data_IF_559082068872
#
_entry.id   IF_559082068872
#
_cell.length_a   1.000
_cell.length_b   1.000
_cell.length_c   1.000
_cell.angle_alpha   90.00
_cell.angle_beta   90.00
_cell.angle_gamma   90.00
#
_symmetry.space_group_name_H-M   'P 1'
#
loop_
_entity.id
_entity.type
_entity.pdbx_description
1 polymer ?
#
# COMPACT_ATOMS: atom_id res chain seq x y z
N UNK A 1 -26.86 -5.83 -2.99
CA UNK A 1 -26.42 -5.93 -3.06
C UNK A 1 -25.73 -5.72 -3.29
N UNK A 2 -25.27 -6.40 -3.68
CA UNK A 2 -24.35 -6.71 -4.13
C UNK A 2 -23.73 -6.33 -4.85
N UNK A 3 -23.37 -5.82 -4.97
CA UNK A 3 -23.03 -5.81 -5.40
C UNK A 3 -21.93 -4.89 -5.58
N UNK A 4 -22.01 -4.93 -5.21
CA UNK A 4 -21.22 -4.73 -5.33
C UNK A 4 -20.21 -4.86 -5.67
N UNK A 5 -20.74 -4.91 -5.28
CA UNK A 5 -19.25 -5.62 -4.78
C UNK A 5 -18.42 -5.36 -6.49
N UNK A 6 -19.04 -5.66 -6.29
CA UNK A 6 -17.98 -6.52 -7.61
C UNK A 6 -17.46 -5.21 -7.90
N UNK A 7 -18.37 -4.50 -7.58
CA UNK A 7 -17.32 -3.44 -8.15
C UNK A 7 -15.97 -3.68 -7.28
N UNK A 8 -16.67 -3.53 -6.83
CA UNK A 8 -15.17 -3.16 -5.85
C UNK A 8 -13.97 -3.88 -7.07
N UNK A 9 -14.52 -4.85 -7.55
CA UNK A 9 -13.85 -5.97 -8.03
C UNK A 9 -12.93 -4.95 -9.36
N UNK A 10 -13.66 -4.19 -9.34
CA UNK A 10 -13.44 -3.06 -10.66
C UNK A 10 -12.04 -2.25 -10.31
N UNK A 11 -12.54 -1.49 -9.49
CA UNK A 11 -11.63 -0.19 -8.77
C UNK A 11 -10.53 -0.44 -8.41
N UNK A 12 -10.16 -1.81 -8.72
CA UNK A 12 -9.18 -2.62 -8.37
C UNK A 12 -7.91 -1.74 -8.03
N UNK A 13 -7.97 -0.97 -9.33
CA UNK A 13 -6.62 -0.28 -9.22
C UNK A 13 -6.80 1.34 -8.72
N UNK A 14 -7.40 1.49 -7.38
CA UNK A 14 -7.64 2.35 -7.37
C UNK A 14 -7.13 2.63 -5.84
N UNK A 15 -6.01 3.05 -5.63
CA UNK A 15 -5.29 2.96 -4.64
C UNK A 15 -5.70 3.66 -3.30
N UNK A 16 -6.60 4.38 -4.24
CA UNK A 16 -7.10 5.21 -2.62
C UNK A 16 -8.10 4.34 -1.75
N UNK A 17 -8.70 3.28 -2.50
CA UNK A 17 -9.45 2.75 -1.46
C UNK A 17 -8.91 1.52 -0.43
N UNK A 18 -7.33 1.64 -0.70
CA UNK A 18 -6.64 0.59 0.33
C UNK A 18 -6.95 1.73 2.00
N UNK A 19 -7.83 1.35 2.83
CA UNK A 19 -7.79 2.01 4.07
C UNK A 19 -6.65 1.44 5.04
N UNK A 20 -6.68 2.50 5.86
CA UNK A 20 -5.60 1.63 6.85
C UNK A 20 -6.37 1.01 8.21
N UNK A 21 -6.35 0.38 8.62
CA UNK A 21 -7.02 -0.44 9.95
C UNK A 21 -7.57 0.78 10.76
N UNK A 22 -7.36 1.37 11.10
CA UNK A 22 -8.01 3.01 11.81
C UNK A 22 -9.01 3.17 11.27
N UNK A 23 -9.73 3.00 9.51
CA UNK A 23 -11.27 3.07 9.41
C UNK A 23 -11.89 1.58 9.91
N UNK A 24 -10.94 0.53 10.03
CA UNK A 24 -12.14 -0.42 10.91
C UNK A 24 -12.42 0.61 11.83
N UNK A 25 -11.48 0.53 12.61
CA UNK A 25 -11.44 0.99 14.53
C UNK A 25 -12.73 1.83 14.18
N UNK A 26 -12.96 2.98 13.53
CA UNK A 26 -14.09 3.97 13.01
C UNK A 26 -15.39 3.13 13.25
N UNK A 27 -15.17 2.02 12.30
CA UNK A 27 -16.44 1.60 12.31
C UNK A 27 -17.06 1.26 13.31
N UNK A 28 -15.92 0.01 14.15
CA UNK A 28 -16.23 -0.79 15.20
C UNK A 28 -17.21 0.39 16.52
N UNK A 29 -16.49 1.68 16.41
CA UNK A 29 -16.85 2.39 17.78
C UNK A 29 -17.88 2.97 17.35
N UNK A 30 -18.54 3.60 16.16
CA UNK A 30 -19.64 3.93 15.42
C UNK A 30 -20.54 2.42 16.23
N UNK A 31 -20.72 1.37 15.40
CA UNK A 31 -21.57 0.30 16.17
C UNK A 31 -21.46 0.51 17.26
N UNK A 32 -20.71 0.73 17.65
CA UNK A 32 -20.71 0.52 19.87
C UNK A 32 -21.52 2.28 20.35
N UNK A 33 -21.65 2.65 19.11
CA UNK A 33 -21.43 4.06 20.18
C UNK A 33 -20.54 4.50 20.91
N UNK A 34 -19.22 4.16 20.70
CA UNK A 34 -18.27 4.70 21.56
C UNK A 34 -17.05 5.86 21.21
N UNK A 35 -16.82 6.63 22.09
CA UNK A 35 -15.68 7.81 21.44
C UNK A 35 -14.31 7.08 21.52
N UNK A 36 -13.73 7.51 20.59
CA UNK A 36 -12.45 7.75 20.69
C UNK A 36 -11.56 7.84 22.56
N UNK A 37 -11.85 8.49 23.17
CA UNK A 37 -11.25 8.46 24.53
C UNK A 37 -12.07 7.49 25.03
N UNK A 38 -13.61 6.72 25.27
CA UNK A 38 -13.58 5.78 25.79
C UNK A 38 -12.92 4.70 25.14
N UNK A 39 -12.62 4.63 23.75
CA UNK A 39 -11.54 3.28 23.38
C UNK A 39 -9.68 3.32 23.97
N UNK A 40 -9.34 4.56 24.19
CA UNK A 40 -8.06 4.66 24.52
C UNK A 40 -8.43 3.93 26.41
N UNK A 41 -9.32 4.64 26.63
CA UNK A 41 -9.33 4.21 28.22
C UNK A 41 -9.09 2.69 28.03
N UNK A 42 -10.36 1.73 27.49
CA UNK A 42 -10.42 0.47 27.50
C UNK A 42 -9.32 -0.20 27.22
N UNK A 43 -8.61 0.54 26.05
CA UNK A 43 -7.20 -0.02 25.50
C UNK A 43 -6.14 0.03 26.45
N UNK A 44 -6.17 1.27 27.24
CA UNK A 44 -4.70 1.50 28.03
C UNK A 44 -4.34 2.32 27.42
N UNK A 45 -4.60 3.02 26.56
CA UNK A 45 -3.64 4.21 25.66
C UNK A 45 -4.36 5.47 25.64
N UNK A 46 -2.99 6.33 25.57
CA UNK A 46 -3.45 7.83 25.46
C UNK A 46 -4.14 8.03 24.33
N UNK A 47 -5.70 9.21 24.37
CA UNK A 47 -6.31 9.32 23.45
C UNK A 47 -5.31 9.99 22.20
N UNK A 48 -4.33 10.59 22.42
CA UNK A 48 -3.19 10.80 21.33
C UNK A 48 -3.05 10.03 20.42
N UNK A 49 -2.66 8.57 21.57
CA UNK A 49 -2.09 7.52 20.66
C UNK A 49 -3.09 6.86 19.96
N UNK A 50 -4.11 6.88 20.46
CA UNK A 50 -5.57 6.53 19.71
C UNK A 50 -5.56 6.67 18.74
N UNK A 51 -5.56 8.06 18.35
CA UNK A 51 -5.91 9.06 17.28
C UNK A 51 -4.83 8.29 16.37
N UNK A 52 -3.10 8.51 16.65
CA UNK A 52 -2.42 8.33 15.92
C UNK A 52 -2.40 6.74 15.07
N UNK A 53 -3.22 5.78 15.77
CA UNK A 53 -3.41 4.57 15.23
C UNK A 53 -4.77 4.74 14.10
N UNK A 54 -5.36 5.01 14.30
CA UNK A 54 -6.89 5.48 13.42
C UNK A 54 -5.77 5.90 12.46
N UNK A 55 -5.29 7.12 12.61
CA UNK A 55 -4.81 7.91 10.99
C UNK A 55 -3.77 7.23 10.54
N UNK A 56 -2.63 6.28 10.87
CA UNK A 56 -1.84 5.14 10.19
C UNK A 56 -0.65 6.46 10.47
N UNK A 57 -1.07 7.06 11.30
CA UNK A 57 0.45 7.92 11.64
C UNK A 57 1.50 6.81 12.51
N UNK A 58 1.49 6.05 13.25
CA UNK A 58 2.14 4.69 13.81
C UNK A 58 1.62 3.35 13.39
N UNK A 59 2.87 2.37 13.22
CA UNK A 59 1.97 1.86 13.27
C UNK A 59 1.54 0.63 13.60
N UNK A 60 0.40 -0.27 13.40
CA UNK A 60 -0.46 -1.27 14.41
C UNK A 60 0.57 -2.11 15.03
N UNK A 61 0.74 -2.81 15.93
CA UNK A 61 1.74 -3.48 16.46
C UNK A 61 1.39 -4.63 16.95
N UNK A 62 1.90 -5.65 17.31
CA UNK A 62 1.72 -7.05 17.75
C UNK A 62 0.70 -6.56 19.21
N UNK A 63 1.42 -5.86 20.28
CA UNK A 63 0.58 -5.29 21.61
C UNK A 63 -0.38 -4.79 21.37
N UNK A 64 -0.71 -3.88 19.99
CA UNK A 64 -2.05 -2.96 19.89
C UNK A 64 -3.26 -4.27 19.02
N UNK A 65 -2.14 -5.19 18.13
CA UNK A 65 -3.64 -6.04 17.87
C UNK A 65 -4.16 -6.80 19.20
N UNK A 66 -3.45 -7.08 19.76
CA UNK A 66 -3.62 -8.11 21.38
C UNK A 66 -4.71 -7.22 21.87
N UNK A 67 -4.26 -5.64 22.39
CA UNK A 67 -5.57 -5.02 23.38
C UNK A 67 -7.31 -4.60 22.17
N UNK A 68 -6.61 -4.73 20.61
CA UNK A 68 -7.51 -4.39 19.96
C UNK A 68 -8.26 -5.78 19.74
N UNK A 69 -8.31 -6.83 20.03
CA UNK A 69 -8.78 -8.37 20.16
C UNK A 69 -9.61 -8.27 20.84
N UNK A 70 -8.94 -8.11 22.51
CA UNK A 70 -9.61 -7.93 23.44
C UNK A 70 -10.81 -6.89 23.90
N UNK A 71 -10.26 -5.59 23.17
CA UNK A 71 -11.78 -4.72 23.29
C UNK A 71 -12.80 -5.16 22.37
N UNK A 72 -12.57 -4.79 20.77
CA UNK A 72 -13.23 -4.38 19.89
C UNK A 72 -13.76 -6.50 19.75
N UNK A 73 -12.75 -7.24 19.37
CA UNK A 73 -13.12 -8.41 19.40
C UNK A 73 -12.82 -9.11 17.87
N UNK A 74 -12.46 -8.52 16.84
CA UNK A 74 -11.73 -8.89 15.96
C UNK A 74 -10.39 -9.63 16.16
N UNK A 75 -9.95 -11.01 15.56
CA UNK A 75 -8.25 -11.54 16.01
C UNK A 75 -7.20 -10.70 15.89
N UNK A 76 -6.27 -10.93 16.41
CA UNK A 76 -5.13 -10.89 16.29
C UNK A 76 -4.80 -10.71 14.75
N UNK A 77 -5.03 -11.55 14.09
CA UNK A 77 -4.44 -12.13 12.84
C UNK A 77 -5.03 -10.95 11.91
N UNK A 78 -6.37 -10.82 12.23
CA UNK A 78 -6.98 -10.02 11.27
C UNK A 78 -6.71 -8.75 11.39
N UNK A 79 -6.32 -8.02 12.81
CA UNK A 79 -5.52 -6.47 12.45
C UNK A 79 -4.22 -6.47 12.04
N UNK A 80 -3.39 -7.73 12.70
CA UNK A 80 -2.05 -7.60 11.92
C UNK A 80 -2.21 -7.90 10.52
N UNK A 81 -3.01 -8.68 10.01
CA UNK A 81 -2.68 -8.72 8.29
C UNK A 81 -3.89 -7.60 7.68
N UNK A 82 -4.52 -6.46 8.59
CA UNK A 82 -4.93 -5.37 7.69
C UNK A 82 -3.84 -4.45 7.50
N UNK A 83 -2.71 -4.56 8.77
CA UNK A 83 -1.62 -3.62 9.08
C UNK A 83 -0.59 -4.23 7.63
N UNK A 84 -0.65 -4.92 7.50
CA UNK A 84 0.11 -5.45 6.84
C UNK A 84 -0.18 -5.36 5.34
N UNK A 85 -1.24 -5.88 4.90
CA UNK A 85 -2.05 -4.90 3.66
C UNK A 85 -1.58 -3.68 3.24
N UNK A 86 -2.08 -2.91 4.35
CA UNK A 86 -2.08 -1.18 4.07
C UNK A 86 -0.75 -1.02 3.84
N UNK A 87 0.14 -1.25 4.49
CA UNK A 87 1.86 -0.90 4.39
C UNK A 87 2.04 -1.49 2.98
N UNK A 88 1.81 -2.59 2.85
CA UNK A 88 2.61 -2.72 1.56
C UNK A 88 1.99 -1.63 0.20
N UNK A 89 0.81 -1.27 0.46
CA UNK A 89 0.45 -0.55 -0.33
C UNK A 89 0.39 0.55 -0.46
N UNK A 90 1.24 1.03 0.60
CA UNK A 90 1.29 2.45 0.68
C UNK A 90 3.17 2.51 0.42
N UNK A 91 3.82 1.11 0.61
CA UNK A 91 4.87 1.00 0.14
C UNK A 91 5.22 0.93 -1.78
N UNK A 92 4.33 0.31 -2.12
CA UNK A 92 3.99 0.50 -3.45
C UNK A 92 3.60 1.95 -4.21
N UNK A 93 2.62 2.30 -3.71
CA UNK A 93 1.92 3.94 -3.80
C UNK A 93 3.87 4.59 -3.74
N UNK A 94 4.27 4.29 -2.79
CA UNK A 94 5.48 5.24 -2.28
C UNK A 94 6.51 5.41 -3.85
N UNK A 95 6.46 3.59 -3.84
CA UNK A 95 7.89 3.36 -4.98
C UNK A 95 7.54 3.90 -6.19
N UNK A 96 6.39 3.89 -6.79
CA UNK A 96 5.76 4.58 -7.94
C UNK A 96 6.27 5.65 -8.09
N UNK A 97 5.85 6.65 -6.59
CA UNK A 97 6.29 7.87 -6.73
C UNK A 97 7.43 8.41 -7.36
N UNK A 98 8.50 7.54 -6.41
CA UNK A 98 9.65 7.45 -7.01
C UNK A 98 10.11 7.38 -8.14
N UNK A 99 9.57 6.28 -8.82
CA UNK A 99 10.52 6.19 -10.05
C UNK A 99 9.50 7.12 -11.06
N UNK A 100 8.77 8.23 -10.54
CA UNK A 100 8.65 8.98 -11.61
C UNK A 100 9.90 9.77 -12.40
N UNK A 101 10.98 10.09 -11.25
CA UNK A 101 11.89 11.05 -11.57
C UNK A 101 12.89 10.20 -12.70
N UNK A 102 12.45 9.12 -12.29
CA UNK A 102 13.37 7.63 -13.27
C UNK A 102 13.26 7.74 -14.61
N UNK A 103 12.10 8.33 -15.05
CA UNK A 103 11.57 7.66 -16.32
C UNK A 103 12.62 8.58 -17.83
N UNK A 104 13.41 8.98 -17.40
CA UNK A 104 13.91 9.22 -18.43
C UNK A 104 15.01 8.19 -18.49
N UNK A 105 15.38 7.40 -17.71
CA UNK A 105 16.25 5.85 -18.19
C UNK A 105 15.96 4.94 -19.09
N UNK A 106 14.21 4.98 -19.13
CA UNK A 106 13.39 3.76 -20.03
C UNK A 106 13.77 4.33 -21.77
N UNK A 107 14.47 5.58 -21.49
CA UNK A 107 15.06 6.12 -23.14
C UNK A 107 16.23 5.38 -23.40
N UNK A 108 16.96 4.30 -22.46
CA UNK A 108 18.15 3.88 -22.91
C UNK A 108 17.67 2.72 -23.64
N UNK A 109 16.67 2.36 -23.97
CA UNK A 109 16.09 1.31 -23.73
C UNK A 109 15.10 0.93 -25.12
N UNK A 110 15.24 -0.07 -25.98
CA UNK A 110 14.01 -0.60 -27.00
C UNK A 110 12.58 -0.70 -26.17
N UNK A 111 12.03 0.01 -25.40
CA UNK A 111 10.86 -0.51 -24.09
C UNK A 111 9.82 -1.41 -25.26
N UNK A 112 9.41 -0.69 -26.55
CA UNK A 112 8.78 -1.30 -27.73
C UNK A 112 8.60 -2.73 -28.26
N UNK A 113 9.99 -3.02 -28.17
CA UNK A 113 10.60 -3.87 -28.61
C UNK A 113 10.12 -5.21 -27.73
N UNK A 114 11.05 -4.31 -26.53
CA UNK A 114 10.49 -5.64 -25.16
C UNK A 114 9.57 -5.91 -24.94
N UNK A 115 8.43 -4.87 -25.10
CA UNK A 115 7.14 -5.43 -25.32
C UNK A 115 6.46 -6.24 -26.48
N UNK A 116 6.88 -6.23 -26.92
CA UNK A 116 6.23 -6.96 -28.70
C UNK A 116 6.95 -8.95 -28.24
N UNK A 117 8.42 -8.83 -27.26
CA UNK A 117 8.92 -9.88 -27.68
C UNK A 117 8.30 -10.55 -26.42
N UNK A 118 7.94 -9.70 -25.24
CA UNK A 118 7.40 -10.31 -24.24
C UNK A 118 8.29 -10.50 -22.78
N UNK A 119 9.09 -9.59 -23.06
CA UNK A 119 9.70 -9.11 -21.98
C UNK A 119 9.18 -8.27 -20.98
N UNK A 120 8.47 -7.30 -21.71
CA UNK A 120 7.75 -6.39 -20.56
C UNK A 120 6.64 -6.41 -20.93
N UNK A 121 5.46 -6.35 -19.92
CA UNK A 121 3.99 -6.47 -20.54
C UNK A 121 3.72 -5.27 -21.46
N UNK A 122 2.79 -5.66 -22.11
CA UNK A 122 2.07 -4.49 -22.88
C UNK A 122 1.59 -4.00 -22.33
N UNK A 123 1.84 -2.47 -23.16
CA UNK A 123 1.09 -1.58 -22.14
C UNK A 123 0.81 0.08 -23.01
N UNK A 124 0.17 0.70 -22.66
CA UNK A 124 0.21 2.14 -23.50
C UNK A 124 1.54 3.07 -22.71
N UNK A 125 2.43 3.53 -23.48
CA UNK A 125 3.45 4.22 -23.12
C UNK A 125 2.68 5.72 -23.05
N UNK A 126 2.40 6.07 -21.94
CA UNK A 126 2.04 7.55 -21.51
C UNK A 126 2.66 7.86 -19.81
N UNK A 127 2.15 9.49 -19.73
CA UNK A 127 2.88 9.83 -18.60
C UNK A 127 2.64 8.85 -16.81
N UNK A 128 1.36 7.86 -17.54
CA UNK A 128 0.86 7.18 -16.04
C UNK A 128 1.38 6.27 -15.98
N UNK A 129 1.84 5.39 -17.14
CA UNK A 129 2.16 3.84 -16.85
C UNK A 129 4.03 3.71 -17.22
N UNK A 130 4.35 4.61 -17.69
CA UNK A 130 6.38 5.14 -17.67
C UNK A 130 6.74 4.87 -16.25
N UNK A 131 6.39 5.13 -15.15
CA UNK A 131 6.48 4.68 -13.69
C UNK A 131 6.72 3.71 -13.47
N UNK A 132 5.80 2.87 -14.28
CA UNK A 132 5.47 1.27 -13.94
C UNK A 132 6.76 0.71 -14.57
N UNK A 133 6.33 0.84 -16.22
CA UNK A 133 7.78 0.61 -16.85
C UNK A 133 9.25 0.48 -16.08
N UNK A 134 9.46 1.68 -15.08
CA UNK A 134 10.88 1.56 -14.50
C UNK A 134 11.07 0.60 -13.78
N UNK A 135 9.48 0.44 -12.64
CA UNK A 135 9.82 -0.57 -12.38
C UNK A 135 10.09 -2.21 -12.40
N UNK A 136 9.26 -2.31 -13.85
CA UNK A 136 9.13 -4.11 -14.34
C UNK A 136 10.80 -4.02 -14.86
N UNK A 137 11.40 -2.87 -15.51
CA UNK A 137 12.49 -3.44 -16.03
C UNK A 137 13.46 -3.00 -14.92
N UNK A 138 13.68 -2.78 -13.66
CA UNK A 138 14.28 -2.61 -12.47
C UNK A 138 14.60 -4.35 -12.45
N UNK A 139 13.07 -4.31 -12.09
CA UNK A 139 13.10 -6.46 -11.80
C UNK A 139 13.64 -7.37 -13.07
N UNK A 140 13.71 -6.74 -14.07
CA UNK A 140 13.96 -7.61 -15.23
C UNK A 140 15.92 -7.94 -15.30
N UNK A 141 16.29 -6.76 -14.72
CA UNK A 141 17.73 -6.50 -14.47
C UNK A 141 18.02 -7.02 -13.22
N UNK A 142 16.98 -7.24 -11.89
CA UNK A 142 17.42 -7.49 -10.74
C UNK A 142 18.33 -6.41 -9.81
N UNK A 143 17.58 -5.31 -9.89
CA UNK A 143 18.51 -3.71 -9.36
C UNK A 143 17.29 -3.52 -8.87
N UNK A 144 18.17 -2.46 -7.80
CA UNK A 144 16.86 -1.82 -6.78
C UNK A 144 16.76 -0.32 -7.76
N UNK A 145 17.75 -0.10 -8.62
CA UNK A 145 17.62 1.47 -9.15
C UNK A 145 18.64 1.32 -10.17
N UNK A 146 18.15 2.46 -11.09
CA UNK A 146 19.07 2.93 -12.20
C UNK A 146 20.65 3.02 -11.64
N UNK A 147 20.98 3.78 -10.38
CA UNK A 147 22.60 3.43 -10.19
C UNK A 147 22.57 2.05 -10.04
N UNK A 148 22.35 1.37 -9.42
CA UNK A 148 22.75 0.02 -9.70
C UNK A 148 23.05 -1.01 -10.62
N UNK A 149 21.95 0.14 -12.10
CA UNK A 149 22.16 -1.20 -13.28
C UNK A 149 23.05 -0.38 -13.81
N UNK A 150 23.64 0.83 -13.55
CA UNK A 150 25.29 1.65 -14.44
C UNK A 150 25.85 0.95 -13.74
N UNK A 151 25.86 0.48 -12.44
CA UNK A 151 26.98 -0.16 -11.56
C UNK A 151 27.18 -1.50 -12.16
N UNK A 152 26.17 -2.16 -12.61
CA UNK A 152 26.60 -3.66 -12.62
C UNK A 152 26.17 -3.68 -14.19
N UNK A 153 26.28 -2.63 -15.14
CA UNK A 153 26.10 -3.29 -16.50
C UNK A 153 26.14 -1.91 -17.47
N UNK A 154 26.91 -0.75 -16.69
CA UNK A 154 26.48 0.17 -17.77
C UNK A 154 28.83 0.56 -18.36
N UNK A 155 28.98 0.54 -19.28
CA UNK A 155 29.84 0.66 -19.39
C UNK A 155 30.84 2.46 -18.73
#
# INVERSE_FOLDING_TARGET
>A
MTELPVQGANAPFAPNWVSPPGDTILDLLEERDWTQQQLADRLGYTPKHVNQLIKAKVPLTEDAAIRLQNVLGASVGFWLTREAQYRERVAVLEAAERQVPMVPWLERFPVKEMMDIGVLAKRRLDAKSKPELVGELLGFFGVATPDQWESQYGC
#
